data_IF_586621654269
#
_entry.id   IF_586621654269
#
_cell.length_a   1.000
_cell.length_b   1.000
_cell.length_c   1.000
_cell.angle_alpha   90.00
_cell.angle_beta   90.00
_cell.angle_gamma   90.00
#
_symmetry.space_group_name_H-M   'P 1'
#
loop_
_entity.id
_entity.type
_entity.pdbx_description
1 polymer ?
#
# COMPACT_ATOMS: atom_id res chain seq x y z
N UNK A 1 54.39 28.61 -22.30
CA UNK A 1 54.19 27.21 -21.78
C UNK A 1 54.16 27.25 -20.18
N UNK A 2 52.48 27.01 -19.72
CA UNK A 2 51.98 26.90 -18.70
C UNK A 2 50.88 26.19 -19.02
N UNK A 3 50.57 24.91 -18.88
CA UNK A 3 49.86 23.88 -19.17
C UNK A 3 49.02 23.80 -17.42
N UNK A 4 48.26 24.44 -17.34
CA UNK A 4 47.08 24.47 -16.01
C UNK A 4 47.08 23.11 -15.54
N UNK A 5 47.39 22.56 -14.55
CA UNK A 5 46.91 21.30 -13.34
C UNK A 5 45.94 21.39 -12.55
N UNK A 6 44.70 20.80 -13.99
CA UNK A 6 43.71 20.57 -13.76
C UNK A 6 43.43 19.73 -12.65
N UNK A 7 43.16 20.15 -10.98
CA UNK A 7 43.21 19.38 -10.21
C UNK A 7 42.39 18.31 -10.16
N UNK A 8 42.76 16.94 -10.07
CA UNK A 8 42.08 15.61 -9.85
C UNK A 8 40.94 15.70 -9.27
N UNK A 9 39.56 15.50 -9.91
CA UNK A 9 38.19 15.61 -9.19
C UNK A 9 38.11 14.97 -7.76
N UNK A 10 37.80 15.18 -6.71
CA UNK A 10 37.67 14.86 -5.00
C UNK A 10 37.26 13.25 -5.11
N UNK A 11 38.00 12.41 -4.65
CA UNK A 11 37.55 11.03 -4.53
C UNK A 11 36.66 10.51 -4.59
N UNK A 12 35.77 10.43 -5.65
CA UNK A 12 33.97 10.28 -5.23
C UNK A 12 33.55 9.17 -4.55
N UNK A 13 32.88 9.32 -3.08
CA UNK A 13 32.27 8.47 -2.53
C UNK A 13 32.05 7.01 -3.03
N UNK A 14 33.10 6.00 -2.32
CA UNK A 14 32.91 4.61 -2.73
C UNK A 14 32.26 4.15 -1.63
N UNK A 15 31.01 4.28 -0.74
CA UNK A 15 31.11 4.42 0.37
C UNK A 15 29.70 3.56 0.09
N UNK A 16 28.64 4.62 -0.83
CA UNK A 16 27.55 4.06 -1.51
C UNK A 16 26.87 3.28 -1.93
N UNK A 17 26.42 1.90 -1.79
CA UNK A 17 26.45 0.46 -2.22
C UNK A 17 25.13 -0.18 -1.84
N UNK A 18 24.44 -0.45 -2.65
CA UNK A 18 22.63 -1.27 -2.59
C UNK A 18 23.44 -2.28 -0.86
N UNK A 19 24.12 -2.92 -0.88
CA UNK A 19 24.80 -4.14 -0.52
C UNK A 19 24.43 -3.61 1.63
N UNK A 20 25.54 -2.17 1.46
CA UNK A 20 26.05 -1.27 2.46
C UNK A 20 24.71 -1.04 3.00
N UNK A 21 23.57 -0.13 2.18
CA UNK A 21 22.73 0.32 2.33
C UNK A 21 21.55 -0.50 2.62
N UNK A 22 21.42 -1.79 2.46
CA UNK A 22 20.81 -2.86 2.72
C UNK A 22 20.80 -3.64 4.29
N UNK A 23 22.68 -3.77 3.97
CA UNK A 23 22.99 -4.00 5.83
C UNK A 23 22.61 -3.18 6.43
N UNK A 24 22.45 -2.04 6.26
CA UNK A 24 22.79 -0.62 7.28
C UNK A 24 21.58 -0.60 7.81
N UNK A 25 20.36 -0.81 6.83
CA UNK A 25 19.14 -1.12 6.75
C UNK A 25 18.25 -1.63 8.08
N UNK A 26 19.06 -2.82 6.92
CA UNK A 26 18.58 -4.21 8.68
C UNK A 26 19.40 -4.24 9.81
N UNK A 27 20.48 -3.59 10.20
CA UNK A 27 20.86 -3.08 11.78
C UNK A 27 19.92 -2.45 12.27
N UNK A 28 19.87 -1.26 11.39
CA UNK A 28 18.66 -0.46 12.13
C UNK A 28 17.78 -1.05 12.83
N UNK A 29 17.00 -2.09 11.83
CA UNK A 29 15.51 -2.39 11.97
C UNK A 29 15.58 -3.61 12.93
N UNK A 30 17.24 -4.17 13.28
CA UNK A 30 17.11 -5.42 14.16
C UNK A 30 17.40 -4.21 15.50
N UNK A 31 18.57 -3.49 15.92
CA UNK A 31 18.68 -2.24 16.60
C UNK A 31 16.96 -2.13 17.25
N UNK A 32 16.10 -1.52 16.31
CA UNK A 32 14.82 -1.30 16.88
C UNK A 32 14.27 -2.26 17.23
N UNK A 33 14.33 -3.59 16.91
CA UNK A 33 13.44 -4.14 17.48
C UNK A 33 13.51 -4.78 18.82
N UNK A 34 14.99 -4.70 19.36
CA UNK A 34 15.79 -5.22 20.69
C UNK A 34 15.31 -3.92 21.82
N UNK A 35 15.34 -2.67 21.21
CA UNK A 35 15.19 -1.49 22.02
C UNK A 35 13.70 -1.66 21.90
N UNK A 36 12.98 -1.96 21.69
CA UNK A 36 11.46 -1.48 21.22
C UNK A 36 10.69 -2.77 22.39
N UNK A 37 11.90 -3.87 22.37
CA UNK A 37 11.48 -5.15 23.12
C UNK A 37 11.80 -4.49 24.60
N UNK A 38 12.95 -3.78 24.61
CA UNK A 38 13.37 -3.46 25.37
C UNK A 38 12.15 -2.12 26.21
N UNK A 39 11.95 -1.60 25.62
CA UNK A 39 10.80 -0.41 26.05
C UNK A 39 9.69 -1.02 26.36
N UNK A 40 9.25 -1.84 25.86
CA UNK A 40 7.74 -2.28 26.25
C UNK A 40 7.80 -3.33 27.37
N UNK A 41 8.92 -3.61 27.92
CA UNK A 41 9.16 -4.14 29.29
C UNK A 41 9.34 -3.29 30.21
N UNK A 42 10.36 -1.92 30.12
CA UNK A 42 10.06 -1.09 31.17
C UNK A 42 9.62 0.15 31.44
N UNK A 43 8.89 0.46 30.03
CA UNK A 43 8.49 2.35 30.20
C UNK A 43 6.74 1.66 30.16
N UNK A 44 6.03 2.63 30.51
CA UNK A 44 4.22 2.52 30.46
C UNK A 44 4.35 2.90 28.85
N UNK A 45 4.98 4.04 28.17
CA UNK A 45 4.66 3.97 26.55
C UNK A 45 5.39 3.22 26.26
N UNK A 46 4.25 2.00 25.66
CA UNK A 46 4.77 1.04 24.36
C UNK A 46 5.25 1.74 23.38
N UNK A 47 6.18 0.74 22.79
CA UNK A 47 6.80 0.70 21.18
C UNK A 47 6.00 -0.28 20.59
N UNK A 48 5.80 -1.35 20.89
CA UNK A 48 4.85 -2.30 20.06
C UNK A 48 3.33 -1.29 19.57
N UNK A 49 3.03 -1.43 18.35
CA UNK A 49 1.52 -0.94 17.90
C UNK A 49 0.31 -1.82 18.75
N UNK A 50 -0.50 -0.98 19.10
CA UNK A 50 -1.64 -1.85 19.65
C UNK A 50 -2.53 -3.09 18.71
N UNK A 51 -2.20 -2.53 16.93
CA UNK A 51 -2.63 -3.01 16.43
C UNK A 51 -2.16 -4.68 16.01
N UNK A 52 -0.84 -4.32 16.39
CA UNK A 52 -0.20 -5.78 16.65
C UNK A 52 -0.64 -6.63 17.71
N UNK A 53 -1.10 -5.75 18.47
CA UNK A 53 -1.84 -6.69 19.67
C UNK A 53 -3.05 -7.47 19.39
N UNK A 54 -3.52 -6.41 18.63
CA UNK A 54 -4.92 -6.84 17.91
C UNK A 54 -5.01 -8.16 16.77
N UNK A 55 -3.72 -8.45 16.27
CA UNK A 55 -3.57 -9.49 15.53
C UNK A 55 -2.89 -10.70 16.33
N UNK A 56 -2.36 -10.57 17.46
CA UNK A 56 -2.14 -11.36 18.22
C UNK A 56 -2.84 -12.20 18.87
N UNK A 57 -3.86 -11.43 19.43
CA UNK A 57 -5.11 -11.88 19.94
C UNK A 57 -5.93 -12.75 19.31
N UNK A 58 -6.24 -11.72 17.43
CA UNK A 58 -7.14 -12.50 16.71
C UNK A 58 -6.62 -14.03 16.25
N UNK A 59 -5.19 -14.07 16.32
CA UNK A 59 -4.23 -15.27 15.89
C UNK A 59 -4.71 -16.21 16.84
N UNK A 60 -4.66 -15.98 18.38
CA UNK A 60 -5.48 -17.20 19.12
C UNK A 60 -6.31 -17.52 19.40
N UNK A 61 -7.63 -17.01 18.72
CA UNK A 61 -8.62 -17.36 18.10
C UNK A 61 -8.57 -18.39 16.97
N UNK A 62 -7.74 -17.57 15.88
CA UNK A 62 -7.56 -18.90 14.77
C UNK A 62 -6.79 -20.31 15.37
N UNK A 63 -6.19 -20.02 16.58
CA UNK A 63 -5.40 -21.23 17.09
C UNK A 63 -6.47 -22.27 17.53
N UNK A 64 -7.73 -21.15 18.60
CA UNK A 64 -8.17 -22.39 18.86
C UNK A 64 -9.60 -22.80 18.12
N UNK A 65 -9.66 -22.90 16.75
CA UNK A 65 -10.65 -22.55 16.02
C UNK A 65 -11.73 -22.06 15.69
N UNK A 66 -11.28 -20.86 15.96
CA UNK A 66 -12.34 -19.95 16.15
C UNK A 66 -12.44 -18.80 15.05
N UNK A 67 -13.24 -17.94 15.18
CA UNK A 67 -13.19 -16.48 14.66
C UNK A 67 -12.15 -15.98 14.42
N UNK A 68 -10.84 -15.33 14.08
CA UNK A 68 -10.15 -14.01 14.10
C UNK A 68 -11.19 -12.89 14.88
N UNK A 69 -12.26 -12.68 14.55
CA UNK A 69 -13.19 -11.56 14.54
C UNK A 69 -14.10 -11.78 15.42
N UNK A 70 -14.05 -12.60 16.63
CA UNK A 70 -13.63 -12.71 18.08
C UNK A 70 -13.37 -12.03 19.16
N UNK A 71 -12.17 -11.62 18.27
CA UNK A 71 -11.52 -10.36 18.56
C UNK A 71 -12.04 -9.02 18.48
N UNK A 72 -12.64 -8.28 19.65
CA UNK A 72 -13.78 -6.97 19.28
C UNK A 72 -12.20 -6.35 18.63
N UNK A 73 -12.63 -5.12 17.31
CA UNK A 73 -11.76 -4.01 16.82
C UNK A 73 -10.92 -4.60 15.81
N UNK A 74 -10.76 -6.43 15.30
CA UNK A 74 -10.26 -6.88 14.38
C UNK A 74 -11.04 -6.46 13.31
N UNK A 75 -10.41 -5.98 12.59
CA UNK A 75 -10.75 -5.36 10.88
C UNK A 75 -10.06 -5.85 9.77
N UNK A 76 -9.12 -6.46 10.15
CA UNK A 76 -7.87 -7.33 8.81
C UNK A 76 -8.99 -8.63 8.60
N UNK A 77 -8.09 -8.79 7.21
CA UNK A 77 -8.50 -9.90 6.40
C UNK A 77 -8.01 -11.41 7.45
N UNK A 78 -8.83 -12.32 8.01
CA UNK A 78 -8.00 -13.56 8.54
C UNK A 78 -6.64 -14.04 8.13
N UNK A 79 -6.38 -13.89 6.51
CA UNK A 79 -4.83 -14.40 6.49
C UNK A 79 -3.96 -13.49 7.18
N UNK A 80 -3.95 -12.50 7.56
CA UNK A 80 -3.23 -11.54 8.94
C UNK A 80 -3.39 -12.67 10.05
N UNK A 81 -4.47 -13.34 10.73
CA UNK A 81 -4.08 -13.45 11.89
C UNK A 81 -3.36 -14.67 11.85
N UNK A 82 -3.63 -15.97 10.65
CA UNK A 82 -2.93 -16.52 10.05
C UNK A 82 -1.52 -16.38 10.29
N UNK A 83 -1.26 -15.67 9.47
CA UNK A 83 -0.05 -15.03 9.39
C UNK A 83 0.75 -14.96 10.67
N UNK A 84 0.05 -14.37 12.11
CA UNK A 84 0.43 -13.90 13.15
C UNK A 84 0.66 -15.10 14.22
N UNK A 85 -0.12 -16.37 13.66
CA UNK A 85 -0.29 -17.59 14.62
C UNK A 85 1.46 -18.03 15.41
N UNK A 86 2.40 -18.01 14.54
CA UNK A 86 3.66 -18.16 15.27
C UNK A 86 3.75 -17.15 16.69
N UNK A 87 3.54 -16.44 16.48
CA UNK A 87 3.16 -14.98 17.39
C UNK A 87 2.50 -16.09 18.70
N UNK A 88 1.57 -16.75 19.14
CA UNK A 88 0.94 -17.36 20.12
C UNK A 88 2.00 -18.15 20.36
N UNK A 89 2.37 -19.31 19.27
CA UNK A 89 2.86 -20.48 19.28
C UNK A 89 4.66 -21.07 19.69
N UNK A 90 5.21 -19.91 19.35
CA UNK A 90 6.93 -19.74 19.24
C UNK A 90 7.47 -18.66 19.94
N UNK A 91 7.22 -17.07 19.64
CA UNK A 91 7.60 -16.06 19.91
C UNK A 91 6.80 -14.82 19.30
N UNK A 92 6.07 -13.89 20.63
CA UNK A 92 5.50 -13.10 20.46
C UNK A 92 5.68 -12.01 19.04
N UNK A 93 7.44 -11.75 19.36
CA UNK A 93 7.55 -10.66 18.24
C UNK A 93 8.02 -11.29 16.94
N UNK A 94 7.81 -12.82 16.63
CA UNK A 94 7.89 -13.20 15.26
C UNK A 94 6.97 -12.15 14.13
N UNK A 95 5.99 -12.06 13.97
CA UNK A 95 5.02 -10.82 13.17
C UNK A 95 6.16 -9.81 12.77
N UNK A 96 6.44 -8.94 13.87
CA UNK A 96 7.71 -8.18 13.36
C UNK A 96 8.60 -8.44 12.77
N UNK A 97 9.20 -9.27 12.78
CA UNK A 97 10.33 -10.10 11.75
C UNK A 97 9.96 -10.10 10.44
N UNK A 98 8.55 -10.85 10.45
CA UNK A 98 7.70 -10.97 9.23
C UNK A 98 7.69 -9.56 8.59
N UNK A 99 7.39 -8.52 9.17
CA UNK A 99 6.54 -7.27 8.49
C UNK A 99 8.19 -6.65 8.24
N UNK A 100 9.03 -6.67 8.91
CA UNK A 100 11.01 -6.35 8.96
C UNK A 100 11.31 -6.56 7.42
N UNK A 101 10.62 -7.91 7.52
CA UNK A 101 11.89 -8.81 6.08
C UNK A 101 10.63 -8.15 4.89
N UNK A 102 9.64 -8.03 5.13
CA UNK A 102 8.55 -7.71 3.74
C UNK A 102 8.98 -5.95 3.65
N UNK A 103 9.43 -5.44 4.62
CA UNK A 103 9.78 -4.14 4.61
C UNK A 103 11.40 -3.86 3.60
N UNK A 104 11.93 -5.06 4.00
CA UNK A 104 13.82 -5.25 3.36
C UNK A 104 13.44 -5.38 1.95
N UNK A 105 12.52 -6.60 1.75
CA UNK A 105 12.17 -6.80 0.29
C UNK A 105 11.62 -5.65 -0.34
N UNK A 106 11.05 -4.69 0.11
CA UNK A 106 10.63 -3.25 -0.83
C UNK A 106 11.71 -2.35 -0.80
N UNK A 107 12.72 -2.15 -0.35
CA UNK A 107 13.75 -1.65 -0.74
C UNK A 107 14.27 -2.22 -1.42
N UNK A 108 14.31 -3.22 -1.75
CA UNK A 108 15.38 -4.61 -2.62
C UNK A 108 14.23 -3.87 -4.29
N UNK A 109 13.67 -3.96 -3.84
CA UNK A 109 12.28 -4.27 -5.06
C UNK A 109 12.43 -2.19 -5.91
N UNK A 110 12.17 -1.64 -4.67
CA UNK A 110 12.57 0.04 -5.57
C UNK A 110 13.90 0.13 -6.07
N UNK A 111 14.97 -0.37 -5.78
CA UNK A 111 16.17 -0.67 -6.34
C UNK A 111 16.37 -1.23 -8.00
N UNK A 112 15.43 -2.30 -7.82
CA UNK A 112 15.10 -3.05 -9.44
C UNK A 112 14.21 -2.80 -10.30
N UNK A 113 12.81 -1.99 -9.58
CA UNK A 113 11.74 -1.91 -9.89
C UNK A 113 12.30 -0.35 -10.72
N UNK A 114 12.86 0.83 -10.32
CA UNK A 114 13.36 1.92 -11.01
C UNK A 114 14.77 1.67 -12.12
N UNK A 115 14.61 0.59 -12.96
CA UNK A 115 15.66 0.68 -14.18
C UNK A 115 14.57 1.36 -14.98
N UNK A 116 14.64 2.77 -15.32
CA UNK A 116 14.61 3.74 -16.30
C UNK A 116 15.77 4.04 -16.23
N UNK A 117 16.34 4.03 -17.58
CA UNK A 117 17.90 4.39 -17.86
C UNK A 117 17.78 6.06 -18.41
N UNK A 118 16.84 6.86 -17.83
CA UNK A 118 16.91 8.27 -17.67
C UNK A 118 17.44 8.65 -16.09
N UNK A 119 17.18 7.92 -15.28
CA UNK A 119 17.92 8.29 -14.12
C UNK A 119 18.86 7.61 -13.95
N UNK A 120 20.36 7.63 -12.99
CA UNK A 120 21.48 7.46 -13.08
C UNK A 120 21.57 6.17 -12.14
N UNK A 121 21.70 5.26 -11.93
CA UNK A 121 21.87 3.57 -10.61
C UNK A 121 22.27 4.85 -9.59
N UNK A 122 22.90 5.79 -9.39
CA UNK A 122 23.98 5.83 -8.06
C UNK A 122 22.74 6.99 -7.36
N UNK A 123 22.05 7.79 -8.22
CA UNK A 123 20.59 8.81 -7.73
C UNK A 123 19.44 7.85 -7.42
N UNK A 124 19.16 6.48 -7.93
CA UNK A 124 18.29 5.63 -7.64
C UNK A 124 18.61 5.00 -6.40
N UNK A 125 19.76 4.97 -5.91
CA UNK A 125 20.48 4.33 -5.01
C UNK A 125 20.12 5.09 -3.82
N UNK A 126 20.78 6.21 -3.99
CA UNK A 126 21.01 8.02 -3.02
C UNK A 126 18.97 8.12 -2.67
N UNK A 127 18.50 8.54 -3.58
CA UNK A 127 17.11 8.99 -3.02
C UNK A 127 15.68 7.69 -2.86
N UNK A 128 16.17 6.87 -3.83
CA UNK A 128 14.74 5.60 -3.56
C UNK A 128 15.02 4.39 -2.34
N UNK A 129 16.45 3.77 -2.65
CA UNK A 129 16.88 2.87 -1.66
C UNK A 129 17.29 3.65 -0.23
N UNK A 130 18.12 4.15 -0.35
CA UNK A 130 18.90 4.82 0.83
C UNK A 130 17.60 5.61 1.97
N UNK A 131 16.77 6.35 1.12
CA UNK A 131 15.67 6.97 1.40
C UNK A 131 14.42 6.51 2.11
N UNK A 132 14.50 5.05 1.96
CA UNK A 132 13.52 4.08 2.30
C UNK A 132 13.80 3.31 3.53
N UNK A 133 15.27 2.21 3.07
CA UNK A 133 16.18 1.90 4.26
C UNK A 133 16.71 2.06 5.27
N UNK A 134 16.66 3.54 5.34
CA UNK A 134 17.44 4.43 6.07
C UNK A 134 16.15 5.13 7.08
N UNK A 135 15.10 5.24 6.40
CA UNK A 135 14.16 6.06 6.93
C UNK A 135 13.71 5.69 8.50
N UNK A 136 13.71 6.20 9.35
CA UNK A 136 13.59 6.29 10.60
C UNK A 136 11.77 5.93 11.07
N UNK A 137 11.43 6.85 9.87
CA UNK A 137 10.28 6.62 9.95
C UNK A 137 9.32 5.00 9.98
N UNK A 138 9.68 5.10 8.44
CA UNK A 138 10.13 3.51 7.72
C UNK A 138 10.31 2.68 8.42
N UNK A 139 11.33 2.46 8.97
CA UNK A 139 11.88 1.31 9.77
C UNK A 139 10.83 1.29 11.54
N UNK A 140 10.41 2.58 11.86
CA UNK A 140 9.74 2.43 12.96
C UNK A 140 8.47 1.80 12.57
N UNK A 141 7.80 1.94 11.68
CA UNK A 141 6.57 1.51 11.28
C UNK A 141 6.76 -0.09 11.50
N UNK A 142 7.54 -0.36 10.25
CA UNK A 142 7.91 -1.84 10.77
C UNK A 142 8.43 -2.47 11.73
N UNK A 143 9.13 -1.75 12.52
CA UNK A 143 9.56 -2.80 13.75
C UNK A 143 8.57 -2.57 15.11
N UNK A 144 7.70 -1.53 15.06
CA UNK A 144 6.42 -1.76 15.85
C UNK A 144 5.73 -2.44 15.52
N UNK A 145 5.69 -3.10 14.45
CA UNK A 145 4.53 -4.41 14.50
C UNK A 145 3.33 -3.99 13.37
N UNK A 146 3.60 -2.55 12.85
CA UNK A 146 2.30 -2.32 12.23
C UNK A 146 1.98 -3.16 10.85
N UNK A 147 0.96 -3.23 10.65
CA UNK A 147 0.37 -4.12 9.39
C UNK A 147 0.76 -2.89 7.71
N UNK A 148 0.77 -1.68 8.12
CA UNK A 148 1.02 -0.79 7.25
C UNK A 148 2.26 -0.87 5.91
N UNK A 149 3.15 -2.00 6.85
CA UNK A 149 4.03 -2.54 5.89
C UNK A 149 3.58 -3.34 5.21
N UNK A 150 2.21 -3.66 4.73
CA UNK A 150 1.52 -4.85 3.52
C UNK A 150 1.86 -3.79 2.05
N UNK A 151 1.46 -2.53 1.97
CA UNK A 151 2.17 -1.42 0.88
C UNK A 151 3.43 -2.14 0.14
N UNK A 152 4.48 -2.46 0.87
CA UNK A 152 5.49 -3.20 0.37
C UNK A 152 5.14 -4.28 -0.96
N UNK A 153 3.62 -5.04 -0.88
CA UNK A 153 3.28 -5.68 -1.99
C UNK A 153 2.85 -4.95 -3.51
N UNK A 154 2.28 -3.72 -2.67
CA UNK A 154 1.82 -3.02 -3.81
C UNK A 154 2.95 -1.92 -4.48
N UNK A 155 4.23 -1.48 -3.64
CA UNK A 155 5.41 -1.40 -4.34
C UNK A 155 5.90 -2.10 -4.75
N UNK A 156 6.22 -3.18 -4.96
CA UNK A 156 6.82 -4.33 -5.35
C UNK A 156 5.78 -4.64 -7.00
N UNK A 157 4.13 -4.35 -7.09
CA UNK A 157 3.45 -4.75 -8.24
C UNK A 157 3.77 -3.71 -8.79
N UNK A 158 3.85 -2.15 -8.58
CA UNK A 158 4.25 -0.96 -9.52
C UNK A 158 5.81 -0.91 -9.92
N UNK A 159 6.73 -1.57 -8.99
CA UNK A 159 8.10 -1.53 -9.73
C UNK A 159 8.06 -2.80 -10.78
N UNK A 160 7.12 -3.50 -10.42
CA UNK A 160 7.18 -5.52 -11.45
C UNK A 160 6.20 -4.00 -12.95
N UNK A 161 5.07 -3.70 -12.68
CA UNK A 161 4.59 -2.79 -13.43
C UNK A 161 5.30 -2.18 -14.34
N UNK A 162 6.17 -1.69 -14.01
CA UNK A 162 7.11 -0.22 -14.56
C UNK A 162 7.96 -1.35 -15.49
N UNK A 163 8.54 -2.05 -14.55
CA UNK A 163 9.83 -2.83 -15.16
C UNK A 163 9.10 -3.84 -16.66
N UNK A 164 7.64 -4.02 -17.01
CA UNK A 164 7.17 -4.09 -18.35
C UNK A 164 7.22 -3.93 -18.99
N UNK A 165 7.25 -1.81 -19.03
CA UNK A 165 7.17 -1.08 -19.87
C UNK A 165 8.65 -0.90 -20.19
N UNK A 166 9.81 -0.98 -19.46
CA UNK A 166 10.72 -0.46 -19.70
C UNK A 166 11.91 -1.78 -20.77
N UNK A 167 11.09 -2.85 -20.31
CA UNK A 167 11.78 -4.07 -21.01
C UNK A 167 11.13 -4.38 -22.54
N UNK A 168 9.61 -3.99 -22.71
CA UNK A 168 8.89 -4.11 -23.57
C UNK A 168 9.30 -2.78 -24.70
N UNK A 169 10.38 -2.41 -24.46
CA UNK A 169 10.64 -0.77 -25.15
C UNK A 169 12.14 -1.15 -25.69
N UNK A 170 13.12 -2.20 -25.03
CA UNK A 170 14.46 -2.63 -25.51
C UNK A 170 14.77 -4.19 -24.85
N UNK A 171 15.14 -5.04 -26.74
CA UNK A 171 15.28 -6.10 -26.70
C UNK A 171 17.04 -6.38 -26.25
N UNK A 172 17.22 -6.13 -24.95
CA UNK A 172 18.54 -6.11 -24.53
C UNK A 172 18.88 -6.20 -23.00
N UNK A 173 19.22 -7.91 -22.71
CA UNK A 173 20.23 -8.16 -21.87
C UNK A 173 20.61 -7.64 -20.94
N UNK A 174 19.45 -8.08 -19.57
CA UNK A 174 20.36 -8.10 -18.36
C UNK A 174 19.62 -9.25 -17.36
N UNK A 175 19.92 -10.13 -17.35
CA UNK A 175 19.45 -11.39 -16.79
C UNK A 175 19.62 -11.76 -15.38
N UNK A 176 19.78 -11.01 -13.95
CA UNK A 176 19.97 -11.92 -13.10
C UNK A 176 19.54 -11.48 -11.52
N UNK A 177 17.91 -11.46 -11.44
CA UNK A 177 17.47 -12.99 -11.12
C UNK A 177 15.44 -13.07 -11.47
N UNK A 178 15.25 -14.36 -11.98
CA UNK A 178 13.86 -14.27 -12.06
C UNK A 178 13.89 -13.55 -13.36
N UNK A 179 14.21 -14.79 -14.42
CA UNK A 179 13.86 -14.59 -16.45
C UNK A 179 12.48 -14.94 -16.01
N UNK A 180 12.00 -14.34 -15.96
CA UNK A 180 10.10 -14.48 -16.35
C UNK A 180 10.20 -13.47 -17.40
N UNK A 181 9.63 -13.74 -18.24
CA UNK A 181 9.05 -12.75 -20.05
C UNK A 181 8.01 -11.69 -19.40
N UNK A 182 8.09 -10.60 -20.61
CA UNK A 182 7.41 -9.76 -20.21
C UNK A 182 5.97 -9.90 -20.08
N UNK A 183 5.64 -11.13 -20.34
CA UNK A 183 3.67 -12.22 -19.74
C UNK A 183 3.88 -12.15 -18.39
N UNK A 184 5.03 -13.18 -17.92
CA UNK A 184 5.01 -13.50 -16.93
C UNK A 184 4.95 -12.41 -15.20
N UNK A 185 5.76 -11.40 -16.23
CA UNK A 185 6.04 -9.71 -15.16
C UNK A 185 4.92 -9.30 -14.95
N UNK A 186 4.03 -9.54 -15.78
CA UNK A 186 2.35 -8.90 -15.99
C UNK A 186 1.61 -9.70 -14.69
N UNK A 187 1.58 -10.85 -15.01
CA UNK A 187 0.92 -11.94 -14.67
C UNK A 187 1.23 -12.01 -12.59
N UNK A 188 2.69 -11.55 -12.48
CA UNK A 188 3.04 -11.76 -11.27
C UNK A 188 2.47 -10.67 -10.42
N UNK A 189 2.69 -9.23 -11.22
CA UNK A 189 2.33 -7.76 -10.78
C UNK A 189 0.55 -7.82 -10.68
N UNK A 190 -0.03 -8.40 -11.22
CA UNK A 190 -1.55 -8.59 -11.32
C UNK A 190 -1.87 -9.59 -9.61
N UNK A 191 -1.24 -10.54 -10.20
CA UNK A 191 -1.40 -11.77 -8.24
C UNK A 191 -0.94 -10.79 -7.63
N UNK A 192 0.53 -10.42 -7.33
CA UNK A 192 0.88 -9.32 -5.99
C UNK A 192 -0.45 -8.37 -5.68
N UNK A 193 -0.59 -7.28 -6.82
CA UNK A 193 -1.97 -6.43 -6.95
C UNK A 193 -2.86 -7.15 -6.14
N UNK A 194 -3.77 -8.47 -6.93
CA UNK A 194 -4.73 -8.95 -6.62
C UNK A 194 -4.72 -8.92 -4.85
N UNK A 195 -3.54 -9.81 -4.46
CA UNK A 195 -2.94 -10.01 -2.92
C UNK A 195 -2.96 -9.00 -1.86
N UNK A 196 -2.77 -7.62 -2.49
CA UNK A 196 -2.50 -6.75 -2.00
C UNK A 196 -3.92 -5.98 -1.79
N UNK A 197 -4.24 -5.68 -2.42
CA UNK A 197 -6.13 -5.29 -2.25
C UNK A 197 -6.85 -6.10 -1.40
N UNK A 198 -6.54 -7.59 -1.56
CA UNK A 198 -7.09 -8.46 -0.76
C UNK A 198 -6.71 -8.14 0.75
N UNK A 199 -5.61 -8.25 0.77
CA UNK A 199 -4.89 -8.17 2.43
C UNK A 199 -4.84 -7.03 3.22
N UNK A 200 -5.79 -5.87 2.58
CA UNK A 200 -5.86 -4.21 2.65
C UNK A 200 -6.36 -4.09 1.38
N UNK A 201 -7.57 -3.13 1.74
CA UNK A 201 -8.80 -3.15 0.51
C UNK A 201 -7.83 -1.28 -0.05
N UNK A 202 -7.04 -0.72 0.55
CA UNK A 202 -6.69 0.94 0.41
C UNK A 202 -5.32 0.30 -1.49
N UNK A 203 -4.99 -0.39 -1.30
CA UNK A 203 -4.00 -0.47 -2.40
C UNK A 203 -4.78 -0.54 -3.77
N UNK A 204 -6.63 -0.52 -3.77
CA UNK A 204 -7.51 -0.53 -4.91
C UNK A 204 -6.97 0.93 -5.58
N UNK A 205 -7.15 1.90 -5.18
CA UNK A 205 -7.11 3.38 -5.67
C UNK A 205 -5.95 3.23 -7.01
N UNK A 206 -4.77 2.63 -6.77
CA UNK A 206 -3.80 2.49 -7.83
C UNK A 206 -3.80 1.73 -8.89
N UNK A 207 -5.32 0.84 -9.15
CA UNK A 207 -6.18 0.13 -10.00
C UNK A 207 -5.67 1.30 -11.74
N UNK A 208 -6.30 2.77 -10.97
CA UNK A 208 -5.92 3.68 -11.70
C UNK A 208 -5.54 3.92 -12.26
N UNK A 209 -3.98 4.47 -11.91
CA UNK A 209 -2.71 4.66 -12.53
C UNK A 209 -2.00 3.87 -13.13
N UNK A 210 -2.43 2.11 -12.63
CA UNK A 210 -2.05 1.01 -13.07
C UNK A 210 -2.15 0.54 -14.26
N UNK A 211 -3.82 0.83 -14.55
CA UNK A 211 -4.23 0.30 -16.14
C UNK A 211 -3.67 1.47 -16.92
N UNK A 212 -3.93 2.82 -16.55
CA UNK A 212 -3.55 3.88 -17.68
C UNK A 212 -2.26 3.43 -18.07
N UNK A 213 -1.31 3.35 -16.88
CA UNK A 213 0.12 3.20 -17.22
C UNK A 213 0.11 1.83 -18.09
N UNK A 214 -0.41 0.37 -18.11
CA UNK A 214 -0.32 -0.36 -18.90
C UNK A 214 -0.95 0.18 -20.48
N UNK A 215 0.37 0.16 -21.09
CA UNK A 215 0.14 0.81 -22.70
C UNK A 215 -0.22 -0.47 -23.50
N UNK A 216 -1.69 -0.31 -24.22
CA UNK A 216 -1.51 -1.11 -25.42
C UNK A 216 -1.03 -1.40 -26.66
N UNK A 217 0.23 -1.95 -27.15
CA UNK A 217 0.56 -1.75 -28.37
C UNK A 217 -0.47 -1.54 -29.36
N UNK A 218 -1.54 -1.16 -29.55
CA UNK A 218 -1.91 -0.44 -30.34
C UNK A 218 -1.84 0.38 -31.69
N UNK A 219 -1.79 0.02 -32.51
CA UNK A 219 -1.43 1.53 -33.77
C UNK A 219 -2.90 2.50 -33.48
N UNK A 220 -2.56 3.38 -33.42
CA UNK A 220 -3.75 4.54 -33.33
C UNK A 220 -4.68 4.13 -34.86
N UNK A 221 -5.86 3.67 -34.57
CA UNK A 221 -6.97 3.24 -35.88
C UNK A 221 -7.06 4.99 -36.38
N UNK A 222 -6.25 4.60 -37.63
CA UNK A 222 -6.77 6.01 -38.42
C UNK A 222 -8.40 5.69 -38.88
N UNK A 223 -9.05 6.82 -38.17
CA UNK A 223 -10.60 6.77 -38.15
C UNK A 223 -11.65 6.13 -37.27
N UNK A 224 -11.01 6.00 -35.86
CA UNK A 224 -11.86 5.94 -35.00
C UNK A 224 -12.66 6.68 -34.02
N UNK A 225 -14.21 6.35 -33.73
CA UNK A 225 -14.58 7.79 -33.24
C UNK A 225 -14.26 8.63 -31.75
N UNK A 226 -13.81 9.96 -32.29
CA UNK A 226 -13.06 11.01 -31.60
C UNK A 226 -14.21 11.09 -30.22
N UNK A 227 -15.12 10.40 -30.11
CA UNK A 227 -15.88 10.31 -28.87
C UNK A 227 -15.60 9.87 -27.54
N UNK A 228 -15.92 10.22 -26.84
CA UNK A 228 -15.67 9.46 -25.04
C UNK A 228 -15.99 7.98 -25.34
N UNK A 229 -16.80 7.24 -25.33
CA UNK A 229 -17.32 5.98 -25.61
C UNK A 229 -15.87 5.37 -26.81
N UNK A 230 -15.01 6.17 -28.05
CA UNK A 230 -14.20 5.65 -29.19
C UNK A 230 -13.16 5.54 -27.60
N UNK A 231 -12.60 6.80 -27.52
CA UNK A 231 -11.82 6.60 -26.42
C UNK A 231 -11.84 5.75 -25.03
N UNK A 232 -12.97 5.19 -24.80
CA UNK A 232 -13.25 4.18 -23.45
C UNK A 232 -12.74 2.89 -24.40
N UNK A 233 -13.19 2.44 -25.49
CA UNK A 233 -12.95 0.91 -26.32
C UNK A 233 -11.22 1.23 -26.87
N UNK A 234 -10.75 2.26 -26.99
CA UNK A 234 -9.43 2.37 -27.43
C UNK A 234 -8.81 2.00 -25.68
N UNK A 235 -8.95 2.33 -25.11
CA UNK A 235 -8.72 1.95 -23.32
C UNK A 235 -8.56 0.57 -23.00
N UNK A 236 -9.78 -0.30 -23.56
CA UNK A 236 -10.01 -1.87 -23.10
C UNK A 236 -8.89 -2.32 -24.36
N UNK A 237 -7.34 -2.75 -23.74
CA UNK A 237 -6.76 -3.68 -24.22
C UNK A 237 -6.18 -5.06 -23.54
N UNK A 238 -5.71 -6.17 -24.15
CA UNK A 238 -5.19 -7.14 -23.69
C UNK A 238 -4.57 -7.20 -22.42
N UNK A 239 -3.39 -6.12 -22.43
CA UNK A 239 -2.64 -6.01 -21.33
C UNK A 239 -3.36 -5.70 -20.11
N UNK A 240 -4.38 -5.05 -20.14
CA UNK A 240 -5.44 -4.50 -19.00
C UNK A 240 -6.29 -5.38 -18.68
N UNK A 241 -7.07 -6.07 -19.53
CA UNK A 241 -7.86 -7.09 -19.66
C UNK A 241 -6.91 -8.35 -18.71
N UNK A 242 -6.16 -8.88 -18.90
CA UNK A 242 -5.07 -9.87 -18.81
C UNK A 242 -4.87 -9.25 -17.08
N UNK A 243 -4.25 -8.07 -16.73
CA UNK A 243 -4.09 -7.62 -15.56
C UNK A 243 -5.19 -7.54 -14.45
N UNK A 244 -6.41 -6.74 -15.41
CA UNK A 244 -8.10 -6.87 -14.20
C UNK A 244 -8.63 -8.26 -14.26
N UNK A 245 -8.34 -9.36 -15.23
CA UNK A 245 -8.64 -10.59 -14.86
C UNK A 245 -7.90 -11.24 -13.75
N UNK A 246 -6.42 -11.18 -13.62
CA UNK A 246 -5.48 -12.15 -12.78
C UNK A 246 -5.89 -11.37 -11.52
N UNK A 247 -5.57 -9.86 -11.39
CA UNK A 247 -5.91 -9.33 -10.20
C UNK A 247 -7.08 -9.51 -9.16
N UNK A 248 -8.46 -9.27 -10.26
CA UNK A 248 -9.91 -9.65 -9.87
C UNK A 248 -9.84 -10.97 -9.45
N UNK A 249 -9.57 -11.95 -9.99
CA UNK A 249 -9.69 -13.29 -9.81
C UNK A 249 -8.62 -13.67 -8.79
N UNK A 250 -7.57 -13.01 -8.36
CA UNK A 250 -6.81 -13.39 -7.39
C UNK A 250 -7.54 -12.98 -5.78
N UNK A 251 -8.27 -11.66 -5.77
CA UNK A 251 -9.06 -10.64 -4.59
C UNK A 251 -10.04 -12.14 -4.79
N UNK A 252 -10.71 -12.18 -5.48
CA UNK A 252 -12.42 -13.29 -5.43
C UNK A 252 -11.95 -14.46 -5.06
N UNK A 253 -10.58 -15.09 -5.63
CA UNK A 253 -10.49 -16.34 -4.86
C UNK A 253 -10.07 -16.59 -3.93
N UNK A 254 -9.27 -15.51 -3.45
CA UNK A 254 -9.08 -15.23 -1.78
C UNK A 254 -10.29 -14.74 -0.89
N UNK A 255 -11.21 -14.00 -0.83
CA UNK A 255 -12.45 -13.60 -1.06
C UNK A 255 -12.90 -14.59 -0.63
N UNK A 256 -13.22 -15.75 -1.81
CA UNK A 256 -14.13 -16.53 -1.52
C UNK A 256 -13.92 -18.07 -0.74
N UNK A 257 -12.46 -18.27 -0.68
CA UNK A 257 -12.06 -18.97 0.42
C UNK A 257 -12.09 -18.60 1.79
N UNK A 258 -11.84 -16.81 2.18
CA UNK A 258 -11.83 -16.26 3.72
C UNK A 258 -13.68 -16.83 3.78
N UNK A 259 -14.32 -16.04 2.86
CA UNK A 259 -16.19 -16.38 2.94
C UNK A 259 -16.49 -17.73 3.20
N UNK A 260 -15.77 -18.66 2.87
CA UNK A 260 -15.80 -20.27 2.89
C UNK A 260 -15.76 -20.64 4.36
N UNK A 261 -14.76 -20.00 4.83
CA UNK A 261 -14.19 -20.44 6.33
C UNK A 261 -15.27 -19.44 7.38
N UNK A 262 -15.45 -18.22 7.64
CA UNK A 262 -15.71 -17.07 8.29
C UNK A 262 -16.94 -16.81 7.90
N UNK A 263 -17.90 -16.90 6.96
CA UNK A 263 -19.08 -16.23 6.56
C UNK A 263 -19.46 -15.21 6.02
N UNK A 264 -20.51 -14.25 6.66
CA UNK A 264 -20.41 -12.81 6.40
C UNK A 264 -19.74 -11.90 7.40
N UNK A 265 -18.98 -12.55 8.62
CA UNK A 265 -18.84 -12.08 9.55
C UNK A 265 -17.28 -11.35 8.95
N UNK A 266 -16.71 -12.42 8.08
CA UNK A 266 -14.98 -11.92 7.13
C UNK A 266 -15.55 -10.50 6.28
N UNK A 267 -16.82 -10.49 5.48
CA UNK A 267 -17.30 -9.53 4.69
C UNK A 267 -17.65 -8.29 5.35
N UNK A 268 -18.57 -8.21 6.52
CA UNK A 268 -19.00 -7.61 7.19
C UNK A 268 -17.63 -6.64 7.86
N UNK A 269 -16.37 -7.22 8.68
CA UNK A 269 -15.46 -6.81 9.62
C UNK A 269 -14.53 -6.19 8.54
N UNK A 270 -13.87 -7.02 7.41
CA UNK A 270 -12.75 -6.79 6.36
C UNK A 270 -13.27 -5.66 5.58
N UNK A 271 -14.38 -5.62 5.47
CA UNK A 271 -14.84 -4.48 4.21
C UNK A 271 -15.91 -3.44 4.29
N UNK A 272 -17.25 -3.79 4.71
CA UNK A 272 -18.20 -3.37 4.88
C UNK A 272 -17.94 -2.46 5.99
N UNK A 273 -17.57 -2.82 6.53
CA UNK A 273 -17.21 -2.09 7.88
C UNK A 273 -16.61 -0.25 7.94
N UNK A 274 -15.69 -0.46 6.63
CA UNK A 274 -15.02 0.80 6.37
C UNK A 274 -15.71 1.75 5.92
N UNK A 275 -17.04 1.31 4.73
CA UNK A 275 -17.95 2.20 3.90
C UNK A 275 -19.28 2.48 5.30
N UNK A 276 -19.61 1.60 6.56
CA UNK A 276 -21.15 2.48 7.40
C UNK A 276 -19.35 3.22 8.45
N UNK A 277 -18.39 3.17 8.76
CA UNK A 277 -17.70 3.40 9.99
C UNK A 277 -18.21 5.41 9.58
N UNK A 278 -18.62 5.82 10.48
CA UNK A 278 -18.54 6.96 11.53
C UNK A 278 -17.87 7.31 12.62
N UNK A 279 -16.43 7.96 12.30
CA UNK A 279 -15.99 8.46 13.43
C UNK A 279 -16.02 10.45 13.85
N UNK A 280 -16.95 10.13 14.81
CA UNK A 280 -16.66 11.55 15.05
C UNK A 280 -15.99 12.28 15.97
N UNK A 281 -15.32 11.09 16.84
CA UNK A 281 -14.11 11.59 18.25
C UNK A 281 -13.17 11.46 17.68
N UNK A 282 -12.21 12.36 18.27
CA UNK A 282 -10.65 12.45 17.87
C UNK A 282 -10.47 12.21 16.59
N UNK A 283 -11.43 12.79 16.04
CA UNK A 283 -11.55 12.76 14.11
C UNK A 283 -10.59 14.21 14.01
N UNK A 284 -10.23 14.23 12.89
CA UNK A 284 -9.12 15.46 12.41
C UNK A 284 -8.98 15.82 11.04
N UNK A 285 -10.33 14.28 10.31
CA UNK A 285 -10.58 14.88 9.07
C UNK A 285 -11.19 16.39 8.95
N UNK A 286 -11.16 16.89 7.28
CA UNK A 286 -12.41 18.40 7.10
C UNK A 286 -13.82 17.66 7.39
N UNK A 287 -13.71 16.37 7.43
CA UNK A 287 -15.60 15.76 8.19
C UNK A 287 -15.68 15.76 9.27
N UNK A 288 -15.12 15.91 9.95
CA UNK A 288 -15.12 15.84 11.86
C UNK A 288 -16.55 16.72 11.79
N UNK A 289 -16.06 18.25 12.00
CA UNK A 289 -17.49 18.90 12.32
C UNK A 289 -18.50 18.32 11.96
N UNK A 290 -18.88 18.43 10.96
CA UNK A 290 -20.00 17.79 10.05
C UNK A 290 -20.30 16.28 10.54
N UNK A 291 -19.74 15.32 11.17
CA UNK A 291 -20.17 14.17 10.88
C UNK A 291 -20.74 14.04 12.21
N UNK A 292 -20.06 15.17 13.36
CA UNK A 292 -20.10 15.58 14.57
C UNK A 292 -21.65 16.00 14.97
N UNK A 293 -21.79 17.22 14.17
CA UNK A 293 -23.21 18.09 14.26
C UNK A 293 -24.33 17.06 13.59
N UNK A 294 -23.49 15.83 12.89
CA UNK A 294 -24.91 14.76 11.73
C UNK A 294 -24.73 13.50 13.00
N UNK A 295 -24.01 13.59 14.23
CA UNK A 295 -24.65 12.42 15.11
C UNK A 295 -25.66 13.12 16.15
N UNK A 296 -25.80 14.41 16.24
CA UNK A 296 -26.28 14.67 17.82
C UNK A 296 -27.71 14.23 17.32
N UNK A 297 -28.47 14.27 18.45
CA UNK A 297 -30.09 14.16 18.52
C UNK A 297 -30.79 15.22 17.90
N UNK A 298 -30.57 16.51 18.22
CA UNK A 298 -31.15 17.76 17.63
C UNK A 298 -30.69 18.56 16.67
N UNK A 299 -30.23 17.38 15.59
CA UNK A 299 -30.01 17.72 14.49
C UNK A 299 -30.97 17.44 13.20
N UNK A 300 -32.56 17.15 14.18
CA UNK A 300 -33.98 17.38 13.34
C UNK A 300 -33.98 18.42 12.37
N UNK A 301 -33.39 19.21 11.42
CA UNK A 301 -33.84 20.18 10.87
C UNK A 301 -34.81 20.46 10.07
N UNK A 302 -36.09 20.66 10.02
CA UNK A 302 -37.28 20.92 9.00
C UNK A 302 -36.72 20.87 7.29
N UNK A 303 -35.61 21.15 7.41
CA UNK A 303 -35.04 21.15 5.39
C UNK A 303 -34.66 19.17 5.13
N UNK A 304 -35.64 19.06 4.34
CA UNK A 304 -35.31 17.39 4.10
C UNK A 304 -33.69 17.11 3.03
N UNK A 305 -33.97 18.16 2.34
CA UNK A 305 -32.35 18.14 2.08
C UNK A 305 -31.03 18.03 3.03
N UNK A 306 -31.11 18.85 4.88
CA UNK A 306 -30.54 18.98 5.48
C UNK A 306 -30.44 17.62 6.41
N UNK A 307 -31.52 17.11 6.46
CA UNK A 307 -31.56 15.79 6.63
C UNK A 307 -31.28 14.48 6.22
N UNK A 308 -31.51 14.38 4.39
CA UNK A 308 -30.83 13.69 3.64
C UNK A 308 -29.09 13.72 3.74
N UNK A 309 -28.78 14.79 3.48
CA UNK A 309 -27.08 15.28 3.43
C UNK A 309 -26.36 14.79 4.84
N UNK A 310 -27.18 14.75 6.01
CA UNK A 310 -26.82 14.58 7.63
C UNK A 310 -26.72 12.49 7.65
N UNK A 311 -27.68 12.44 7.24
CA UNK A 311 -27.93 11.20 6.98
C UNK A 311 -26.49 10.03 6.05
N UNK A 312 -26.34 10.49 4.75
CA UNK A 312 -25.90 10.20 3.90
C UNK A 312 -24.49 10.90 3.95
N UNK A 313 -23.72 11.96 4.49
CA UNK A 313 -22.55 12.19 5.06
C UNK A 313 -21.58 11.51 5.09
N UNK A 314 -21.75 10.26 5.55
CA UNK A 314 -20.63 9.29 5.62
C UNK A 314 -20.08 8.49 4.33
N UNK A 315 -20.97 8.36 3.68
CA UNK A 315 -21.24 8.15 2.20
C UNK A 315 -20.46 9.34 1.04
N UNK A 316 -21.67 10.77 1.32
CA UNK A 316 -21.27 11.37 0.80
C UNK A 316 -19.87 12.13 0.87
N UNK A 317 -18.83 11.75 2.28
CA UNK A 317 -17.07 12.09 2.00
C UNK A 317 -16.94 11.18 1.09
N UNK A 318 -17.16 9.93 0.46
CA UNK A 318 -16.14 9.17 -0.19
C UNK A 318 -16.44 10.04 -1.49
N UNK A 319 -17.44 11.26 -2.10
CA UNK A 319 -17.33 11.94 -3.53
C UNK A 319 -16.11 12.62 -3.81
N UNK A 320 -15.25 13.35 -3.06
CA UNK A 320 -14.30 14.19 -3.75
C UNK A 320 -13.34 13.20 -3.34
N UNK A 321 -13.39 12.57 -2.24
CA UNK A 321 -11.98 11.31 -2.23
C UNK A 321 -11.89 10.48 -3.57
N UNK A 322 -13.02 9.49 -3.56
CA UNK A 322 -13.08 8.90 -5.09
C UNK A 322 -12.74 9.20 -6.98
N UNK A 323 -13.34 10.30 -6.14
CA UNK A 323 -13.06 11.76 -7.73
C UNK A 323 -12.38 12.20 -7.68
N UNK A 324 -10.81 12.71 -7.12
CA UNK A 324 -10.12 13.00 -7.04
C UNK A 324 -8.34 12.25 -7.42
N UNK A 325 -8.85 11.17 -6.72
CA UNK A 325 -8.14 9.94 -6.55
C UNK A 325 -8.28 9.09 -8.39
N UNK A 326 -9.41 9.45 -8.67
CA UNK A 326 -9.73 8.41 -10.11
C UNK A 326 -9.10 9.31 -11.09
N UNK A 327 -9.49 10.75 -10.77
CA UNK A 327 -8.74 11.89 -11.83
C UNK A 327 -7.29 11.79 -11.85
N UNK A 328 -6.77 12.04 -10.15
CA UNK A 328 -5.23 11.88 -10.93
C UNK A 328 -4.58 10.72 -11.67
N UNK A 329 -5.29 9.52 -11.29
CA UNK A 329 -4.32 8.18 -11.54
C UNK A 329 -5.40 8.41 -12.92
N UNK A 330 -5.96 8.89 -13.26
CA UNK A 330 -6.78 8.66 -14.86
C UNK A 330 -5.84 9.78 -16.07
N UNK A 331 -5.25 10.74 -15.41
CA UNK A 331 -4.41 12.18 -15.46
C UNK A 331 -3.12 11.86 -16.23
N UNK A 332 -2.40 11.42 -14.81
CA UNK A 332 -0.97 11.15 -14.69
C UNK A 332 -0.50 9.88 -14.59
N UNK A 333 -1.15 8.58 -14.32
CA UNK A 333 -0.39 7.21 -14.76
C UNK A 333 0.04 6.77 -15.96
N UNK A 334 -0.20 7.14 -17.26
CA UNK A 334 0.24 7.14 -18.59
C UNK A 334 1.49 7.35 -18.36
N UNK A 335 1.60 9.01 -17.97
CA UNK A 335 2.95 9.47 -18.24
C UNK A 335 4.02 9.21 -17.05
N UNK A 336 3.75 9.12 -15.64
CA UNK A 336 4.22 8.47 -14.66
C UNK A 336 3.60 8.11 -13.42
N UNK A 337 3.79 6.32 -13.26
CA UNK A 337 3.24 5.75 -12.24
C UNK A 337 3.56 6.05 -11.24
N UNK A 338 4.69 6.46 -10.79
CA UNK A 338 5.48 6.56 -9.36
C UNK A 338 4.49 8.06 -8.70
N UNK A 339 5.04 9.15 -9.42
CA UNK A 339 3.94 10.42 -9.46
C UNK A 339 2.62 10.21 -9.24
N UNK A 340 1.97 9.48 -10.02
CA UNK A 340 0.10 9.42 -10.47
C UNK A 340 0.10 9.01 -8.79
N UNK A 341 0.81 7.24 -8.75
CA UNK A 341 0.22 6.82 -7.01
C UNK A 341 0.65 7.82 -6.04
N UNK A 342 1.69 8.83 -5.81
CA UNK A 342 1.86 9.55 -4.87
C UNK A 342 0.98 10.57 -4.76
N UNK A 343 0.37 11.09 -5.43
CA UNK A 343 -0.27 12.30 -5.71
C UNK A 343 -1.80 11.35 -5.46
N UNK A 344 -1.99 10.53 -5.91
CA UNK A 344 -3.52 9.20 -5.69
C UNK A 344 -3.34 9.80 -3.71
N UNK A 345 -2.58 8.44 -3.30
CA UNK A 345 -2.11 8.72 -2.00
C UNK A 345 -2.55 9.73 -1.40
N UNK A 346 -1.79 11.17 -1.53
CA UNK A 346 -1.79 12.38 -0.80
C UNK A 346 -3.49 12.51 -1.15
N UNK A 347 -3.99 12.85 -2.23
CA UNK A 347 -5.69 13.43 -1.87
C UNK A 347 -6.23 12.29 -1.33
N UNK A 348 -6.18 10.68 -1.34
CA UNK A 348 -6.74 9.84 -0.59
C UNK A 348 -6.69 10.34 0.75
N UNK A 349 -5.45 10.17 1.41
CA UNK A 349 -5.31 10.79 2.51
C UNK A 349 -5.92 12.19 3.16
N UNK A 350 -5.74 13.14 2.39
CA UNK A 350 -6.29 14.54 2.49
C UNK A 350 -8.04 14.72 2.91
N UNK A 351 -8.92 13.73 1.81
CA UNK A 351 -10.08 13.66 1.90
C UNK A 351 -10.61 12.47 2.85
N UNK A 352 -9.78 11.93 3.44
CA UNK A 352 -10.38 10.59 4.12
C UNK A 352 -11.13 11.42 5.47
N UNK A 353 -12.07 10.26 5.28
CA UNK A 353 -13.23 10.57 6.77
C UNK A 353 -12.99 10.26 8.28
N UNK A 354 -11.82 9.43 8.21
CA UNK A 354 -11.02 9.30 9.41
C UNK A 354 -9.80 9.45 9.38
N UNK A 355 -9.65 10.62 9.86
CA UNK A 355 -8.27 10.63 11.06
C UNK A 355 -7.85 11.06 12.30
N UNK A 356 -7.70 9.94 13.18
CA UNK A 356 -7.91 9.34 14.47
C UNK A 356 -6.82 9.88 15.17
N UNK A 357 -6.85 10.72 16.48
CA UNK A 357 -5.33 9.89 17.33
C UNK A 357 -5.90 8.77 18.16
N UNK A 358 -5.44 8.42 18.47
CA UNK A 358 -5.76 6.87 19.33
C UNK A 358 -4.95 7.11 20.72
N UNK A 359 -5.95 8.19 21.60
CA UNK A 359 -5.56 8.81 23.13
C UNK A 359 -5.39 6.79 24.08
N UNK A 360 -4.56 6.22 24.64
CA UNK A 360 -5.03 5.04 25.55
C UNK A 360 -5.41 5.84 26.06
N UNK A 361 -6.96 5.18 26.55
CA UNK A 361 -7.47 5.33 28.31
C UNK A 361 -6.91 4.63 29.18
N UNK A 362 -6.38 5.73 30.11
CA UNK A 362 -5.62 5.07 31.31
C UNK A 362 -7.12 4.25 31.81
N UNK A 363 -6.59 3.12 31.70
CA UNK A 363 -7.61 1.63 32.45
C UNK A 363 -7.14 1.85 33.92
#
# INVERSE_FOLDING_TARGET
MAAGTAGAPPPRAAWLSFRRLFFAGLLLRLTLLIVGEYQDRHFPVKYTDIDYVVFTDAARHVIAGESPYARATYRYTPLLAWLMTPNVVWFRSFGKIVLVAADMVVGAALDSGLEDRRVPRRTRLLFCAATWMLNPVVANISTRGSAEVSEPVESAARARTASVKVFARTPSLTSTCFRVGPHGRLTLAALLFGFAVHFKIYPIVYAAPILTYLETRRKPQTGGSRGVIGKAVQFVGPARIRFAMISGGTFMFLAAVMYLIYGHEFLQETYLYHVSRRDHRHNFSPWFYDLYLSSSPAAESTLAVAEFAARHLGLLAFVPQIGTVALLGFAYGKEDLYFAAFAQTFAFVTWNKVCTSQVRQQA
#
